data_IF_017436275044
#
_entry.id   IF_017436275044
#
_cell.length_a   1.000
_cell.length_b   1.000
_cell.length_c   1.000
_cell.angle_alpha   90.00
_cell.angle_beta   90.00
_cell.angle_gamma   90.00
#
_symmetry.space_group_name_H-M   'P 1'
#
loop_
_entity.id
_entity.type
_entity.pdbx_description
1 polymer ?
#
# COMPACT_ATOMS: atom_id res chain seq x y z
N UNK A 1 -5.89 66.24 -60.39
CA UNK A 1 -6.29 66.36 -59.01
C UNK A 1 -7.45 65.24 -58.97
N UNK A 2 -7.61 64.06 -58.71
CA UNK A 2 -8.46 63.55 -57.85
C UNK A 2 -8.30 62.73 -56.71
N UNK A 3 -7.52 62.70 -56.28
CA UNK A 3 -6.69 61.63 -55.41
C UNK A 3 -7.33 61.76 -54.06
N UNK A 4 -7.94 62.72 -53.45
CA UNK A 4 -8.78 62.47 -51.82
C UNK A 4 -9.64 61.83 -51.71
N UNK A 5 -10.48 62.17 -52.96
CA UNK A 5 -11.96 61.25 -52.62
C UNK A 5 -12.42 59.13 -53.12
N UNK A 6 -10.55 59.29 -53.79
CA UNK A 6 -10.07 57.59 -54.04
C UNK A 6 -9.99 57.60 -52.33
N UNK A 7 -8.81 58.09 -51.80
CA UNK A 7 -8.43 58.08 -50.32
C UNK A 7 -9.49 57.66 -49.15
N UNK A 8 -10.52 58.66 -49.03
CA UNK A 8 -11.63 58.33 -47.95
C UNK A 8 -12.35 57.65 -48.29
N UNK A 9 -12.61 56.98 -49.53
CA UNK A 9 -13.25 55.39 -49.71
C UNK A 9 -12.70 54.52 -49.53
N UNK A 10 -11.33 53.81 -49.62
CA UNK A 10 -10.44 53.42 -49.47
C UNK A 10 -10.26 53.38 -48.19
N UNK A 11 -10.09 54.84 -47.40
CA UNK A 11 -10.34 54.40 -45.62
C UNK A 11 -11.54 54.01 -45.42
N UNK A 12 -12.64 54.56 -45.79
CA UNK A 12 -14.21 53.91 -45.65
C UNK A 12 -14.07 52.25 -45.57
N UNK A 13 -13.74 51.73 -46.79
CA UNK A 13 -14.06 50.29 -46.89
C UNK A 13 -13.01 49.58 -45.77
N UNK A 14 -11.72 49.84 -45.74
CA UNK A 14 -10.62 49.55 -44.66
C UNK A 14 -11.39 49.46 -43.67
N UNK A 15 -11.90 50.72 -42.75
CA UNK A 15 -12.33 50.23 -41.66
C UNK A 15 -13.55 49.47 -41.51
N UNK A 16 -14.33 49.17 -42.76
CA UNK A 16 -15.74 47.87 -42.65
C UNK A 16 -15.26 46.83 -42.43
N UNK A 17 -13.99 46.43 -43.14
CA UNK A 17 -13.30 44.65 -43.02
C UNK A 17 -12.73 44.83 -42.06
N UNK A 18 -12.08 45.94 -41.55
CA UNK A 18 -11.59 45.65 -39.48
C UNK A 18 -12.66 45.47 -38.78
N UNK A 19 -13.90 46.43 -38.81
CA UNK A 19 -15.01 45.79 -38.04
C UNK A 19 -15.25 44.62 -38.08
N UNK A 20 -15.52 43.95 -39.48
CA UNK A 20 -15.81 42.30 -39.65
C UNK A 20 -14.78 41.50 -39.10
N UNK A 21 -13.80 41.59 -39.66
CA UNK A 21 -12.61 40.95 -38.72
C UNK A 21 -12.96 41.17 -36.66
N UNK A 22 -12.87 42.47 -36.44
CA UNK A 22 -12.59 42.42 -35.25
C UNK A 22 -14.12 41.71 -34.23
N UNK A 23 -15.22 41.43 -35.35
CA UNK A 23 -16.55 40.51 -34.49
C UNK A 23 -16.57 39.12 -34.64
N UNK A 24 -16.05 39.13 -36.02
CA UNK A 24 -15.63 37.50 -35.68
C UNK A 24 -14.64 36.93 -35.18
N UNK A 25 -13.32 37.80 -34.18
CA UNK A 25 -12.54 37.51 -33.48
C UNK A 25 -12.95 37.14 -32.08
N UNK A 26 -13.98 38.03 -31.59
CA UNK A 26 -15.01 38.27 -30.53
C UNK A 26 -15.76 37.15 -30.39
N UNK A 27 -16.26 36.53 -31.36
CA UNK A 27 -17.11 35.41 -31.67
C UNK A 27 -16.24 34.05 -31.22
N UNK A 28 -15.15 34.36 -31.92
CA UNK A 28 -14.36 33.00 -31.67
C UNK A 28 -13.83 32.79 -30.57
N UNK A 29 -13.54 33.89 -30.08
CA UNK A 29 -13.09 34.35 -28.78
C UNK A 29 -14.04 33.23 -27.64
N UNK A 30 -15.19 33.74 -27.53
CA UNK A 30 -16.59 33.59 -26.66
C UNK A 30 -16.51 31.81 -26.64
N UNK A 31 -16.76 31.64 -28.21
CA UNK A 31 -17.65 29.96 -28.53
C UNK A 31 -16.15 29.43 -27.90
N UNK A 32 -14.79 29.77 -28.41
CA UNK A 32 -13.29 29.05 -27.47
C UNK A 32 -13.08 28.74 -26.52
N UNK A 33 -13.90 29.79 -25.15
CA UNK A 33 -13.77 29.92 -23.70
C UNK A 33 -15.03 29.03 -23.41
N UNK A 34 -16.15 29.05 -24.31
CA UNK A 34 -17.15 28.36 -24.09
C UNK A 34 -16.65 26.89 -23.90
N UNK A 35 -16.35 26.40 -24.75
CA UNK A 35 -15.74 25.14 -25.27
C UNK A 35 -14.48 24.81 -24.31
N UNK A 36 -13.79 25.85 -24.00
CA UNK A 36 -12.78 25.56 -22.62
C UNK A 36 -13.33 25.05 -21.45
N UNK A 37 -14.04 25.85 -20.87
CA UNK A 37 -14.99 25.53 -19.70
C UNK A 37 -15.30 24.65 -19.66
N UNK A 38 -16.43 24.16 -20.97
CA UNK A 38 -17.29 22.61 -20.76
C UNK A 38 -16.05 21.36 -20.81
N UNK A 39 -15.04 21.82 -21.63
CA UNK A 39 -13.99 20.46 -21.59
C UNK A 39 -12.88 20.52 -20.36
N UNK A 40 -12.94 21.14 -19.56
CA UNK A 40 -12.35 21.08 -18.32
C UNK A 40 -13.03 20.98 -17.13
N UNK A 41 -14.40 20.72 -17.03
CA UNK A 41 -15.06 20.14 -16.44
C UNK A 41 -15.59 18.67 -16.39
N UNK A 42 -15.53 18.23 -17.69
CA UNK A 42 -15.69 17.32 -17.93
C UNK A 42 -14.07 15.96 -17.58
N UNK A 43 -13.51 16.40 -18.25
CA UNK A 43 -11.76 15.74 -18.07
C UNK A 43 -11.92 15.79 -16.45
N UNK A 44 -12.04 16.92 -15.51
CA UNK A 44 -11.97 16.94 -14.32
C UNK A 44 -12.53 15.90 -13.24
N UNK A 45 -14.30 15.40 -13.86
CA UNK A 45 -14.71 14.87 -13.25
C UNK A 45 -14.14 12.78 -13.71
N UNK A 46 -13.84 13.45 -14.52
CA UNK A 46 -13.93 11.67 -15.32
C UNK A 46 -11.99 11.30 -15.01
N UNK A 47 -11.13 12.19 -14.79
CA UNK A 47 -10.02 12.02 -13.89
C UNK A 47 -10.01 11.62 -12.28
N UNK A 48 -11.28 12.19 -11.59
CA UNK A 48 -11.47 11.99 -10.09
C UNK A 48 -12.14 10.99 -10.51
N UNK A 49 -13.44 10.40 -10.86
CA UNK A 49 -13.72 8.96 -10.86
C UNK A 49 -13.11 8.24 -11.31
N UNK A 50 -11.79 8.05 -11.84
CA UNK A 50 -10.79 7.52 -12.21
C UNK A 50 -10.24 6.53 -11.01
N UNK A 51 -9.33 7.93 -10.64
CA UNK A 51 -8.82 7.89 -9.44
C UNK A 51 -9.35 7.25 -8.45
N UNK A 52 -10.45 7.71 -8.11
CA UNK A 52 -11.73 6.86 -6.91
C UNK A 52 -11.66 5.12 -7.17
N UNK A 53 -11.79 4.73 -8.19
CA UNK A 53 -11.66 3.55 -9.23
C UNK A 53 -10.58 2.94 -8.96
N UNK A 54 -9.43 3.45 -9.23
CA UNK A 54 -8.44 3.08 -9.23
C UNK A 54 -8.05 2.86 -7.70
N UNK A 55 -8.55 3.46 -6.25
CA UNK A 55 -8.52 3.66 -4.93
C UNK A 55 -9.04 2.10 -4.45
N UNK A 56 -10.37 2.26 -4.80
CA UNK A 56 -11.42 0.97 -4.53
C UNK A 56 -10.73 -0.06 -5.30
N UNK A 57 -10.14 -0.08 -6.26
CA UNK A 57 -9.57 -1.47 -6.81
C UNK A 57 -8.19 -1.82 -6.02
N UNK A 58 -7.71 -0.80 -5.92
CA UNK A 58 -6.50 -0.94 -4.76
C UNK A 58 -6.34 -1.65 -3.71
N UNK A 59 -7.56 -0.74 -2.42
CA UNK A 59 -8.38 -1.24 -1.46
C UNK A 59 -8.74 -3.12 -1.50
N UNK A 60 -9.43 -3.31 -2.47
CA UNK A 60 -9.70 -4.65 -2.47
C UNK A 60 -8.83 -5.66 -2.72
N UNK A 61 -7.99 -5.31 -3.70
CA UNK A 61 -6.69 -5.89 -3.89
C UNK A 61 -5.70 -6.01 -2.76
N UNK A 62 -5.46 -5.37 -1.94
CA UNK A 62 -4.81 -4.99 -1.05
C UNK A 62 -5.25 -5.94 0.34
N UNK A 63 -6.75 -5.84 -0.01
CA UNK A 63 -8.08 -6.45 1.42
C UNK A 63 -7.10 -7.71 1.02
N UNK A 64 -7.97 -8.65 -0.46
CA UNK A 64 -7.31 -10.03 -0.57
C UNK A 64 -6.32 -10.74 -0.88
N UNK A 65 -4.85 -9.68 -1.14
CA UNK A 65 -3.38 -10.41 -0.83
C UNK A 65 -3.48 -10.07 1.19
N UNK A 66 -4.15 -9.56 1.69
CA UNK A 66 -4.15 -9.30 2.95
C UNK A 66 -4.40 -10.93 3.31
N UNK A 67 -5.57 -11.04 3.22
CA UNK A 67 -6.63 -12.58 3.49
C UNK A 67 -5.58 -13.72 3.38
N UNK A 68 -4.76 -13.78 1.98
CA UNK A 68 -4.06 -14.63 1.25
C UNK A 68 -2.69 -14.99 2.19
N UNK A 69 -1.77 -14.15 2.38
CA UNK A 69 -1.19 -13.68 3.57
C UNK A 69 -1.07 -14.28 4.69
N UNK A 70 -1.69 -13.82 5.65
CA UNK A 70 -2.53 -14.10 6.61
C UNK A 70 -2.84 -15.54 6.42
N UNK A 71 -3.26 -16.48 5.70
CA UNK A 71 -3.80 -17.64 5.59
C UNK A 71 -2.67 -18.51 5.03
N UNK A 72 -1.33 -18.38 3.95
CA UNK A 72 -0.71 -18.87 4.00
C UNK A 72 0.42 -18.83 5.31
N UNK A 73 0.70 -17.49 5.79
CA UNK A 73 0.96 -17.40 7.78
C UNK A 73 0.88 -18.45 8.40
N UNK A 74 -0.84 -18.47 8.35
CA UNK A 74 -1.26 -19.61 9.58
C UNK A 74 -0.69 -20.91 8.76
N UNK A 75 -1.08 -21.37 7.67
CA UNK A 75 -0.70 -22.62 7.22
C UNK A 75 0.80 -22.85 7.09
N UNK A 76 2.40 -22.49 7.35
CA UNK A 76 3.41 -22.74 7.37
C UNK A 76 3.77 -22.95 8.93
N UNK A 77 2.93 -22.29 9.73
CA UNK A 77 3.10 -21.95 11.54
C UNK A 77 1.94 -23.85 11.60
N UNK A 78 1.13 -23.93 10.92
CA UNK A 78 0.28 -25.43 11.28
C UNK A 78 1.52 -26.52 10.68
N UNK A 79 1.97 -26.03 9.45
CA UNK A 79 2.84 -26.95 8.80
C UNK A 79 4.43 -27.66 9.96
N UNK A 80 4.83 -26.43 10.69
CA UNK A 80 6.02 -26.04 11.51
C UNK A 80 5.22 -27.08 12.87
N UNK A 81 4.20 -26.68 13.10
CA UNK A 81 3.81 -27.22 14.41
C UNK A 81 3.84 -28.87 14.41
N UNK A 82 3.14 -29.36 13.19
CA UNK A 82 2.97 -30.61 12.55
C UNK A 82 4.29 -31.37 12.22
N UNK A 83 5.42 -30.78 12.15
CA UNK A 83 6.64 -31.01 11.92
C UNK A 83 7.31 -31.90 13.23
N UNK A 84 7.24 -30.64 14.23
CA UNK A 84 7.62 -30.81 15.95
C UNK A 84 6.72 -31.83 16.65
N UNK A 85 5.34 -31.65 16.31
CA UNK A 85 4.61 -33.09 16.77
C UNK A 85 5.25 -34.57 16.40
N UNK A 86 5.68 -34.86 14.99
CA UNK A 86 6.41 -35.87 14.67
C UNK A 86 7.90 -36.12 15.17
N UNK A 87 8.78 -35.00 15.37
CA UNK A 87 10.32 -34.68 16.01
C UNK A 87 9.98 -33.87 16.78
N UNK A 88 9.96 -33.87 18.14
CA UNK A 88 10.08 -32.82 19.17
C UNK A 88 11.92 -32.63 19.29
N UNK A 89 13.00 -33.54 18.91
CA UNK A 89 14.32 -32.83 19.14
C UNK A 89 14.74 -32.00 18.00
N UNK A 90 13.85 -31.70 16.93
CA UNK A 90 14.24 -30.63 16.27
C UNK A 90 14.37 -29.47 17.21
N UNK A 91 13.69 -28.99 17.81
CA UNK A 91 13.65 -27.77 18.41
C UNK A 91 14.74 -27.39 18.91
N UNK A 92 15.58 -28.53 19.56
CA UNK A 92 17.26 -28.15 20.16
C UNK A 92 17.95 -28.36 18.90
N UNK A 93 17.40 -28.81 17.16
CA UNK A 93 18.84 -29.06 16.62
C UNK A 93 18.65 -27.95 15.49
N UNK A 94 19.65 -27.00 15.61
CA UNK A 94 19.65 -25.49 15.34
C UNK A 94 19.97 -25.89 13.62
N UNK A 95 20.62 -27.07 13.22
CA UNK A 95 20.61 -27.10 11.74
C UNK A 95 18.85 -27.70 11.22
N UNK A 96 18.66 -28.27 11.80
CA UNK A 96 17.34 -28.69 11.17
C UNK A 96 16.23 -27.88 11.41
N UNK A 97 15.78 -26.69 12.70
CA UNK A 97 15.46 -25.67 12.31
C UNK A 97 15.51 -24.80 10.98
N UNK A 98 16.94 -24.47 10.79
CA UNK A 98 17.64 -23.68 10.03
C UNK A 98 17.05 -24.10 8.36
N UNK A 99 16.91 -25.41 8.29
CA UNK A 99 16.57 -26.26 7.01
C UNK A 99 15.04 -25.99 6.98
N UNK A 100 14.18 -25.92 8.25
CA UNK A 100 12.66 -25.71 7.70
C UNK A 100 12.31 -24.25 8.03
N UNK A 101 12.96 -23.14 8.17
CA UNK A 101 12.83 -21.88 8.60
C UNK A 101 13.05 -21.36 6.56
N UNK A 102 14.51 -21.69 6.07
CA UNK A 102 14.34 -21.48 4.60
C UNK A 102 13.41 -22.44 3.62
N UNK A 103 12.85 -23.93 4.42
CA UNK A 103 11.73 -24.50 3.30
C UNK A 103 10.10 -24.05 3.77
N UNK A 104 10.01 -23.53 4.72
CA UNK A 104 8.96 -22.23 4.87
C UNK A 104 9.06 -21.27 4.41
N UNK A 105 9.75 -20.69 3.97
CA UNK A 105 10.45 -19.27 3.58
C UNK A 105 10.18 -18.25 4.28
N UNK A 106 10.36 -18.36 5.31
CA UNK A 106 10.26 -17.09 6.74
C UNK A 106 11.41 -16.96 7.37
N UNK A 107 11.34 -15.47 7.44
CA UNK A 107 12.48 -14.99 8.23
C UNK A 107 12.82 -15.63 9.56
N UNK A 108 12.00 -16.13 10.56
CA UNK A 108 12.66 -16.70 11.84
C UNK A 108 11.61 -17.90 12.16
N UNK A 109 11.79 -19.11 13.30
CA UNK A 109 10.65 -19.86 13.73
C UNK A 109 11.05 -19.78 14.98
N UNK A 110 9.93 -19.47 16.10
CA UNK A 110 9.93 -19.67 16.94
C UNK A 110 8.59 -20.57 17.84
N UNK A 111 9.58 -21.32 19.03
CA UNK A 111 8.89 -22.01 19.95
C UNK A 111 8.53 -21.71 21.47
N UNK A 112 7.36 -21.72 21.86
CA UNK A 112 7.59 -21.77 23.25
C UNK A 112 6.60 -22.59 24.20
N UNK A 113 7.00 -22.61 25.19
CA UNK A 113 6.79 -23.28 26.31
C UNK A 113 5.24 -22.65 26.55
N UNK A 114 4.52 -23.80 27.77
CA UNK A 114 3.51 -23.21 28.23
C UNK A 114 3.01 -22.17 29.11
N UNK A 115 4.44 -21.20 29.85
CA UNK A 115 4.38 -20.38 30.18
C UNK A 115 4.64 -18.88 29.48
N UNK A 116 4.72 -19.35 28.07
CA UNK A 116 5.12 -18.41 27.55
C UNK A 116 6.53 -17.62 26.90
N UNK A 117 7.97 -19.05 27.12
CA UNK A 117 9.10 -18.79 27.48
C UNK A 117 9.55 -19.25 26.13
N UNK A 118 10.11 -18.60 25.11
CA UNK A 118 11.13 -19.43 23.52
C UNK A 118 11.83 -20.67 24.60
N UNK A 119 11.75 -21.43 23.94
CA UNK A 119 12.33 -22.74 24.17
C UNK A 119 12.98 -23.37 22.95
N UNK A 120 12.44 -22.80 21.67
CA UNK A 120 13.29 -23.03 20.43
C UNK A 120 13.48 -21.90 19.97
N UNK A 121 14.21 -21.45 18.70
CA UNK A 121 14.23 -20.23 17.84
C UNK A 121 15.43 -20.52 16.77
N UNK A 122 15.59 -20.11 15.69
CA UNK A 122 16.19 -19.58 14.30
C UNK A 122 17.06 -18.78 15.03
N UNK A 123 16.78 -17.98 16.01
CA UNK A 123 17.68 -16.44 16.56
C UNK A 123 18.03 -17.82 17.58
N UNK A 124 19.29 -17.38 17.84
CA UNK A 124 19.99 -18.14 19.46
C UNK A 124 19.81 -17.07 20.49
N UNK A 125 19.85 -16.11 20.29
CA UNK A 125 19.65 -14.88 21.66
C UNK A 125 18.08 -14.58 21.90
N UNK A 126 17.65 -15.45 21.24
CA UNK A 126 16.29 -15.22 21.67
C UNK A 126 15.39 -16.31 22.51
N UNK A 127 16.39 -17.17 22.86
CA UNK A 127 16.20 -18.50 23.89
C UNK A 127 16.11 -17.74 25.04
N UNK A 128 14.84 -18.26 25.95
CA UNK A 128 14.16 -18.16 27.30
C UNK A 128 13.80 -16.32 27.08
N UNK A 129 13.57 -15.68 26.13
CA UNK A 129 12.69 -14.68 26.02
C UNK A 129 10.84 -14.67 26.51
N UNK A 130 10.83 -13.91 26.81
CA UNK A 130 9.10 -13.66 27.59
C UNK A 130 8.41 -13.16 26.66
N UNK A 131 7.51 -13.79 26.04
CA UNK A 131 6.28 -13.59 24.60
C UNK A 131 5.32 -12.54 25.74
N UNK A 132 5.49 -12.48 27.02
CA UNK A 132 4.45 -11.18 27.80
C UNK A 132 5.53 -10.18 28.12
N UNK A 133 6.59 -9.80 27.45
CA UNK A 133 6.77 -8.53 27.99
C UNK A 133 7.10 -7.75 26.90
N UNK A 134 6.86 -7.93 25.77
CA UNK A 134 6.09 -7.02 24.65
C UNK A 134 4.97 -7.07 24.19
N UNK A 135 4.41 -5.59 23.68
CA UNK A 135 3.01 -5.89 23.09
C UNK A 135 3.05 -6.34 21.60
N UNK A 136 4.35 -6.38 21.25
CA UNK A 136 4.30 -7.01 19.68
C UNK A 136 4.16 -8.91 19.84
N UNK A 137 4.71 -9.55 20.51
CA UNK A 137 4.48 -10.84 21.13
C UNK A 137 3.38 -11.48 22.10
N UNK A 138 2.69 -10.50 23.02
CA UNK A 138 2.07 -10.67 23.50
C UNK A 138 0.89 -11.33 23.27
N UNK A 139 -0.04 -10.93 22.05
CA UNK A 139 -0.80 -11.63 21.64
C UNK A 139 -0.92 -12.99 21.04
N UNK A 140 0.47 -13.23 21.17
CA UNK A 140 0.30 -14.95 20.60
C UNK A 140 0.25 -15.73 21.56
N UNK A 141 0.19 -15.10 23.40
CA UNK A 141 0.18 -15.75 23.94
C UNK A 141 -1.86 -16.28 24.37
N UNK A 142 -2.26 -15.65 23.57
CA UNK A 142 -4.09 -16.22 23.49
C UNK A 142 -4.15 -17.99 22.97
N UNK A 143 -2.84 -18.30 22.30
CA UNK A 143 -2.84 -19.85 21.74
C UNK A 143 -2.76 -20.60 22.91
N UNK A 144 -2.15 -20.29 24.13
CA UNK A 144 -1.86 -21.20 25.27
C UNK A 144 -3.22 -21.80 26.42
N UNK A 145 -4.44 -20.37 25.78
CA UNK A 145 -5.28 -21.09 26.72
C UNK A 145 -6.56 -21.00 26.19
N UNK A 146 -6.50 -21.37 24.55
CA UNK A 146 -7.30 -21.59 23.52
C UNK A 146 -6.93 -22.33 22.44
N UNK A 147 -6.98 -23.44 22.12
CA UNK A 147 -6.51 -24.23 21.56
C UNK A 147 -6.75 -24.50 19.99
N UNK A 148 -7.84 -23.77 19.94
CA UNK A 148 -8.20 -23.73 18.57
C UNK A 148 -7.64 -21.88 17.83
N UNK A 149 -7.29 -21.03 18.25
CA UNK A 149 -6.57 -19.72 18.28
C UNK A 149 -5.87 -20.26 17.14
N UNK A 150 -5.80 -19.35 16.22
CA UNK A 150 -4.75 -18.86 14.95
C UNK A 150 -4.94 -17.25 14.66
N UNK A 151 -3.47 -16.75 14.68
CA UNK A 151 -3.57 -14.88 14.63
C UNK A 151 -2.25 -15.01 13.79
N UNK A 152 -2.36 -14.26 12.52
CA UNK A 152 -1.91 -14.04 11.34
C UNK A 152 -1.61 -12.07 12.39
N UNK A 153 -0.85 -11.70 12.49
CA UNK A 153 -0.52 -9.75 12.48
C UNK A 153 0.00 -9.53 11.37
N UNK A 154 -0.29 -8.20 11.40
CA UNK A 154 0.11 -7.14 10.47
C UNK A 154 1.16 -6.98 10.60
N UNK A 155 2.21 -7.25 9.47
CA UNK A 155 3.37 -6.62 9.56
C UNK A 155 3.69 -5.09 10.37
N UNK A 156 4.87 -5.94 11.54
CA UNK A 156 5.13 -4.26 12.35
C UNK A 156 6.63 -4.50 11.92
N UNK A 157 7.52 -3.19 12.49
CA UNK A 157 8.92 -3.33 12.21
C UNK A 157 9.37 -3.87 13.41
N UNK A 158 10.58 -5.00 12.77
CA UNK A 158 11.44 -5.50 13.23
C UNK A 158 11.85 -4.66 14.97
N UNK A 159 11.96 -5.09 15.82
CA UNK A 159 12.95 -4.85 17.24
C UNK A 159 14.09 -5.09 17.59
N UNK A 160 14.79 -6.01 16.64
CA UNK A 160 16.21 -6.40 16.55
C UNK A 160 17.28 -5.43 16.72
N UNK A 161 16.75 -4.38 16.04
CA UNK A 161 17.19 -3.27 15.71
C UNK A 161 17.26 -1.56 16.51
N UNK A 162 16.19 -2.35 17.69
CA UNK A 162 16.52 -1.18 18.37
C UNK A 162 16.94 -1.76 19.93
N UNK A 163 17.86 -0.86 19.75
CA UNK A 163 19.30 -0.97 20.97
C UNK A 163 18.34 -0.08 22.14
N UNK A 164 17.67 -0.48 23.10
CA UNK A 164 16.67 -0.14 24.23
C UNK A 164 18.03 0.21 25.01
N UNK A 165 18.52 1.68 25.18
CA UNK A 165 19.44 1.68 26.66
C UNK A 165 18.85 1.08 27.73
N UNK A 166 19.34 0.76 28.92
CA UNK A 166 18.83 0.03 29.79
C UNK A 166 18.17 0.56 30.66
N UNK A 167 17.00 0.35 30.92
CA UNK A 167 16.23 1.31 31.84
C UNK A 167 16.91 1.32 33.00
N UNK A 168 17.62 2.26 33.70
CA UNK A 168 18.21 2.53 35.59
C UNK A 168 17.00 1.83 36.42
#
# INVERSE_FOLDING_TARGET
MKKPVIDKLRVFQLSIILGVLLTSLVISWMMLSRHAMNSGYSLINLSMLHIAGEIRQNDQTLYTLRLESDAQSIAKARAFAYMIQQDPALIRDEKKMEEIRSLLDVDELHVSDKDGILTGSTIHGYIGYNFASDPQSKPFLLALYYQDVKLAQQPMPDRSCVTTPPVS
#
